data_IF_942031746736
#
_entry.id   IF_942031746736
#
_cell.length_a   1.000
_cell.length_b   1.000
_cell.length_c   1.000
_cell.angle_alpha   90.00
_cell.angle_beta   90.00
_cell.angle_gamma   90.00
#
_symmetry.space_group_name_H-M   'P 1'
#
loop_
_entity.id
_entity.type
_entity.pdbx_description
1 polymer ?
#
# COMPACT_ATOMS: atom_id res chain seq x y z
N UNK A 1 26.71 13.80 -24.76
CA UNK A 1 26.44 13.20 -23.48
C UNK A 1 24.84 14.12 -23.25
N UNK A 2 23.66 13.13 -23.41
CA UNK A 2 22.51 13.83 -23.99
C UNK A 2 22.09 13.61 -22.25
N UNK A 3 21.48 14.60 -21.62
CA UNK A 3 20.71 14.79 -20.16
C UNK A 3 19.06 13.89 -20.52
N UNK A 4 18.77 12.61 -20.27
CA UNK A 4 17.67 12.59 -20.54
C UNK A 4 16.57 13.44 -19.26
N UNK A 5 15.84 14.20 -20.14
CA UNK A 5 14.85 14.65 -19.16
C UNK A 5 14.21 13.71 -18.56
N UNK A 6 14.19 13.81 -17.19
CA UNK A 6 13.10 12.82 -16.32
C UNK A 6 11.65 13.16 -16.73
N UNK A 7 11.50 12.34 -17.54
CA UNK A 7 9.41 12.60 -17.98
C UNK A 7 8.84 12.42 -16.36
N UNK A 8 8.92 13.85 -16.04
CA UNK A 8 7.58 14.32 -14.87
C UNK A 8 6.87 13.69 -15.37
N UNK A 9 6.67 12.37 -14.78
CA UNK A 9 5.05 12.07 -14.54
C UNK A 9 4.61 12.51 -13.33
N UNK A 10 3.26 14.00 -13.87
CA UNK A 10 2.51 14.62 -13.07
C UNK A 10 1.70 13.07 -12.12
N UNK A 11 2.31 12.33 -11.38
CA UNK A 11 1.57 11.33 -10.14
C UNK A 11 0.89 11.90 -9.49
N UNK A 12 -0.65 12.15 -9.70
CA UNK A 12 -1.70 12.73 -8.13
C UNK A 12 -1.58 11.80 -7.24
N UNK A 13 -0.66 11.79 -6.25
CA UNK A 13 -0.24 11.33 -4.77
C UNK A 13 -0.44 11.76 -4.01
N UNK A 14 -1.01 11.26 -2.39
CA UNK A 14 -0.57 11.88 -1.37
C UNK A 14 0.81 11.82 -1.15
N UNK A 15 1.17 13.25 -0.69
CA UNK A 15 2.54 13.47 -0.40
C UNK A 15 2.55 13.45 1.15
N UNK A 16 3.86 13.13 2.02
CA UNK A 16 3.88 12.75 3.67
C UNK A 16 5.51 13.50 3.86
N UNK A 17 5.56 13.93 4.92
CA UNK A 17 7.07 14.35 5.61
C UNK A 17 7.20 13.37 6.26
N UNK A 18 8.39 12.96 7.22
CA UNK A 18 8.73 12.31 8.56
C UNK A 18 10.17 11.70 7.93
N UNK A 19 10.26 11.33 9.25
CA UNK A 19 11.83 9.83 9.14
C UNK A 19 10.97 8.84 9.17
N UNK A 20 10.52 8.34 7.86
CA UNK A 20 10.05 6.85 7.70
C UNK A 20 12.20 6.07 7.70
N UNK A 21 11.51 4.99 8.00
CA UNK A 21 12.84 4.06 8.23
C UNK A 21 12.85 3.38 7.12
N UNK A 22 11.37 2.34 6.33
CA UNK A 22 10.85 1.32 5.36
C UNK A 22 10.52 2.01 4.46
N UNK A 23 10.35 1.20 3.50
CA UNK A 23 9.38 1.43 2.64
C UNK A 23 9.12 -0.25 2.30
N UNK A 24 7.79 -0.46 2.17
CA UNK A 24 7.09 0.25 1.96
C UNK A 24 6.47 0.44 4.09
N UNK A 25 6.21 1.71 4.59
CA UNK A 25 5.92 2.37 6.00
C UNK A 25 4.68 1.59 6.35
N UNK A 26 5.38 0.55 7.60
CA UNK A 26 3.78 0.15 8.06
C UNK A 26 3.16 1.52 9.05
N UNK A 27 2.00 1.45 8.78
CA UNK A 27 1.02 2.20 9.55
C UNK A 27 0.39 1.23 10.29
N UNK A 28 -0.23 1.97 11.82
CA UNK A 28 -1.44 1.70 12.67
C UNK A 28 -2.29 2.82 12.99
N UNK A 29 -3.62 2.22 13.91
CA UNK A 29 -4.01 3.36 14.34
C UNK A 29 -3.27 4.39 15.38
N UNK A 30 -2.08 4.02 15.98
CA UNK A 30 -0.97 4.87 16.65
C UNK A 30 0.02 5.65 15.90
N UNK A 31 -0.30 5.24 14.25
CA UNK A 31 1.02 6.17 13.32
C UNK A 31 0.58 7.54 13.18
N UNK A 32 1.51 8.43 12.68
CA UNK A 32 1.17 9.65 12.49
C UNK A 32 -0.21 10.41 11.93
N UNK A 33 -0.69 11.18 12.26
CA UNK A 33 -2.42 11.17 11.19
C UNK A 33 -1.64 11.26 9.75
N UNK A 34 -0.62 11.78 9.50
CA UNK A 34 -0.03 12.45 7.63
C UNK A 34 -0.46 10.88 7.29
N UNK A 35 0.22 10.11 7.86
CA UNK A 35 0.48 8.55 7.02
C UNK A 35 -0.88 7.77 6.92
N UNK A 36 -1.50 8.16 8.27
CA UNK A 36 -3.41 7.38 8.20
C UNK A 36 -4.18 8.21 7.02
N UNK A 37 -3.49 9.63 6.58
CA UNK A 37 -4.45 10.09 5.44
C UNK A 37 -3.63 9.98 4.80
N UNK A 38 -2.33 9.88 4.33
CA UNK A 38 -2.43 8.77 3.04
C UNK A 38 -3.03 7.98 2.85
N UNK A 39 -3.04 6.91 3.69
CA UNK A 39 -3.46 5.09 3.19
C UNK A 39 -4.90 5.65 2.94
N UNK A 40 -5.81 6.58 3.60
CA UNK A 40 -7.03 6.72 3.65
C UNK A 40 -7.16 7.06 1.61
N UNK A 41 -6.01 8.41 1.65
CA UNK A 41 -6.12 8.97 -0.21
C UNK A 41 -6.23 7.51 -0.72
N UNK A 42 -5.11 7.07 -1.08
CA UNK A 42 -5.08 5.31 -1.97
C UNK A 42 -6.12 4.69 -1.94
N UNK A 43 -6.64 4.14 -0.36
CA UNK A 43 -8.31 3.50 -0.80
C UNK A 43 -9.28 4.24 -1.20
N UNK A 44 -9.00 6.00 -1.44
CA UNK A 44 -9.77 6.40 -2.12
C UNK A 44 -9.72 6.48 -3.92
N UNK A 45 -8.39 5.92 -4.11
CA UNK A 45 -8.21 5.61 -5.65
C UNK A 45 -8.51 4.27 -6.13
N UNK A 46 -8.10 3.37 -5.15
CA UNK A 46 -8.62 1.71 -4.94
C UNK A 46 -10.22 2.02 -5.61
N UNK A 47 -11.23 2.67 -4.42
CA UNK A 47 -12.52 2.35 -4.50
C UNK A 47 -13.25 2.89 -5.88
N UNK A 48 -12.21 3.96 -6.63
CA UNK A 48 -12.48 4.69 -7.62
C UNK A 48 -12.27 3.82 -8.67
N UNK A 49 -11.37 2.70 -8.65
CA UNK A 49 -11.00 2.25 -9.73
C UNK A 49 -11.53 0.84 -10.12
N UNK A 50 -12.05 0.25 -8.73
CA UNK A 50 -12.29 -1.10 -8.87
C UNK A 50 -14.40 -0.76 -8.34
N UNK A 51 -14.76 0.79 -7.93
CA UNK A 51 -15.93 1.10 -8.34
C UNK A 51 -17.12 0.45 -6.98
N UNK A 52 -16.66 0.57 -5.78
CA UNK A 52 -16.89 0.61 -4.57
C UNK A 52 -17.90 1.74 -4.12
N UNK A 53 -18.80 1.15 -3.32
CA UNK A 53 -19.74 2.34 -2.78
C UNK A 53 -18.95 2.98 -1.65
N UNK A 54 -18.23 2.28 -0.92
CA UNK A 54 -17.78 2.41 0.08
C UNK A 54 -15.98 2.41 0.63
N UNK A 55 -15.12 3.48 1.25
CA UNK A 55 -13.31 3.50 1.00
C UNK A 55 -13.17 2.28 1.99
N UNK A 56 -12.44 1.95 1.68
CA UNK A 56 -11.82 0.00 2.51
C UNK A 56 -10.95 0.55 3.64
N UNK A 57 -11.00 1.92 4.01
CA UNK A 57 -9.82 2.26 4.52
C UNK A 57 -10.48 3.27 6.23
N UNK A 58 -10.47 3.82 6.85
CA UNK A 58 -11.17 4.70 7.88
C UNK A 58 -9.87 5.80 8.23
N UNK A 59 -10.52 7.17 7.83
CA UNK A 59 -10.00 8.14 8.82
C UNK A 59 -10.65 9.23 9.46
N UNK A 60 -9.30 9.98 10.16
CA UNK A 60 -10.13 10.61 11.56
C UNK A 60 -11.55 9.72 12.96
N UNK A 61 -11.04 8.98 12.89
CA UNK A 61 -11.69 7.81 14.18
C UNK A 61 -12.08 7.36 13.29
N UNK A 62 -12.91 7.13 12.20
CA UNK A 62 -13.19 5.81 11.35
C UNK A 62 -12.63 4.54 11.61
N UNK A 63 -11.00 4.18 11.19
CA UNK A 63 -10.15 3.35 11.64
C UNK A 63 -9.84 3.39 13.13
N UNK A 64 -10.46 2.15 13.70
CA UNK A 64 -10.23 2.07 15.16
C UNK A 64 -9.72 1.14 15.99
N UNK A 65 -9.95 -0.20 14.82
CA UNK A 65 -9.25 -1.78 15.32
C UNK A 65 -7.89 -1.52 15.23
N UNK A 66 -6.90 -1.80 16.48
CA UNK A 66 -5.70 -1.62 16.81
C UNK A 66 -4.99 -2.90 16.30
N UNK A 67 -5.53 -3.81 16.05
CA UNK A 67 -5.26 -4.87 14.66
C UNK A 67 -5.10 -4.88 13.65
N UNK A 68 -5.47 -3.38 12.81
CA UNK A 68 -5.52 -3.12 11.91
C UNK A 68 -3.84 -2.80 11.32
N UNK A 69 -3.46 -3.17 10.28
CA UNK A 69 -2.28 -2.68 9.55
C UNK A 69 -2.30 -2.96 8.69
N UNK A 70 -1.59 -0.95 8.10
CA UNK A 70 -1.45 -0.99 6.62
C UNK A 70 -0.09 -0.77 6.57
N UNK A 71 -0.11 -0.83 5.09
CA UNK A 71 1.69 -0.30 4.53
C UNK A 71 1.12 0.76 3.38
N UNK A 72 1.97 1.34 3.33
CA UNK A 72 2.41 2.78 2.37
C UNK A 72 3.33 2.72 1.76
N UNK A 73 3.50 2.40 0.47
CA UNK A 73 4.53 2.87 -0.67
C UNK A 73 4.68 4.01 -0.67
N UNK A 74 6.14 4.52 -0.92
CA UNK A 74 6.48 5.76 -1.11
C UNK A 74 7.03 5.49 -2.32
N UNK A 75 7.43 6.63 -3.09
CA UNK A 75 8.22 6.41 -4.55
C UNK A 75 9.56 6.03 -4.11
N UNK A 76 9.94 5.00 -5.21
CA UNK A 76 11.82 4.22 -5.19
C UNK A 76 12.50 5.50 -5.12
N UNK A 77 12.14 6.54 -6.14
CA UNK A 77 13.23 7.08 -6.28
C UNK A 77 13.60 8.32 -4.93
N UNK A 78 12.42 8.39 -4.31
CA UNK A 78 11.91 9.12 -3.20
C UNK A 78 12.91 8.97 -1.70
N UNK A 79 13.43 7.50 -1.50
CA UNK A 79 13.69 6.62 -0.47
C UNK A 79 15.05 7.75 0.08
N UNK A 80 15.78 8.35 -0.65
CA UNK A 80 16.88 8.99 -0.03
C UNK A 80 16.67 10.92 0.25
N UNK A 81 15.43 11.11 0.31
CA UNK A 81 15.24 12.62 0.58
C UNK A 81 14.00 12.72 1.65
N UNK A 82 13.92 11.55 2.69
CA UNK A 82 13.19 11.27 3.72
C UNK A 82 13.27 12.57 4.83
N UNK A 83 14.39 12.92 5.00
CA UNK A 83 14.41 14.18 5.82
C UNK A 83 14.00 15.65 5.91
N UNK A 84 14.02 16.10 4.37
CA UNK A 84 13.87 17.47 3.88
C UNK A 84 12.69 17.89 3.09
N UNK A 85 12.16 16.75 2.35
CA UNK A 85 11.47 16.71 1.24
C UNK A 85 9.95 15.64 1.60
N UNK A 86 8.38 16.84 0.87
CA UNK A 86 7.49 15.67 0.93
C UNK A 86 7.77 14.82 -0.03
N UNK A 87 7.82 13.47 0.31
CA UNK A 87 7.52 12.48 -0.64
C UNK A 87 5.94 12.07 -0.92
N UNK A 88 6.04 11.52 -2.43
CA UNK A 88 4.84 10.90 -3.01
C UNK A 88 4.70 9.79 -2.42
N UNK A 89 3.27 9.09 -2.03
CA UNK A 89 2.70 7.79 -1.71
C UNK A 89 2.21 7.37 -2.72
N UNK A 90 2.72 5.98 -3.24
CA UNK A 90 1.95 5.60 -4.48
C UNK A 90 1.48 4.02 -4.59
N UNK A 91 1.43 3.82 -3.03
CA UNK A 91 0.55 2.76 -2.80
C UNK A 91 0.21 2.22 -1.49
N UNK A 92 -0.64 1.36 -1.39
CA UNK A 92 -0.92 0.93 0.18
C UNK A 92 -1.89 -0.27 0.17
N UNK A 93 -1.89 -0.98 1.47
CA UNK A 93 -2.59 -2.33 1.01
C UNK A 93 -3.07 -2.36 2.89
N UNK A 94 -4.23 -3.18 3.32
CA UNK A 94 -4.46 -3.27 4.86
C UNK A 94 -4.66 -4.57 4.70
N UNK A 95 -4.10 -5.14 5.86
CA UNK A 95 -4.77 -6.42 7.00
C UNK A 95 -5.18 -6.02 7.96
N UNK A 96 -6.19 -7.04 8.09
CA UNK A 96 -7.08 -7.48 9.33
C UNK A 96 -7.36 -8.72 9.95
N UNK A 97 -7.09 -8.82 11.21
CA UNK A 97 -7.49 -9.94 11.99
C UNK A 97 -8.75 -10.45 11.42
N UNK A 98 -8.74 -11.74 12.01
CA UNK A 98 -9.72 -12.38 11.12
C UNK A 98 -9.40 -13.85 12.30
N UNK A 99 -10.84 -13.99 12.43
CA UNK A 99 -10.91 -15.61 13.11
C UNK A 99 -9.54 -16.68 12.48
N UNK A 100 -9.40 -16.48 11.28
CA UNK A 100 -8.26 -17.51 11.10
C UNK A 100 -6.90 -16.63 10.76
N UNK A 101 -6.63 -15.85 10.84
CA UNK A 101 -5.45 -15.31 10.96
C UNK A 101 -5.76 -14.26 10.31
N UNK A 102 -4.77 -13.17 9.65
CA UNK A 102 -4.69 -11.87 9.23
C UNK A 102 -4.81 -11.76 7.56
N UNK A 103 -6.20 -11.30 7.06
CA UNK A 103 -6.22 -11.11 5.80
C UNK A 103 -6.11 -9.87 5.10
N UNK A 104 -5.34 -10.20 4.01
CA UNK A 104 -5.17 -8.70 2.85
C UNK A 104 -6.53 -8.43 2.58
N UNK A 105 -7.22 -6.98 2.77
CA UNK A 105 -8.47 -6.76 2.68
C UNK A 105 -8.19 -6.02 0.73
N UNK A 106 -7.43 -5.28 1.01
CA UNK A 106 -7.54 -4.78 -0.18
C UNK A 106 -5.97 -4.31 -0.32
N UNK A 107 -5.47 -4.03 -1.85
CA UNK A 107 -4.02 -3.49 -2.39
C UNK A 107 -4.28 -2.85 -3.56
N UNK A 108 -3.57 -1.65 -3.31
CA UNK A 108 -3.59 -0.70 -4.80
C UNK A 108 -2.48 -0.10 -4.67
N UNK A 109 -1.64 0.03 -5.93
CA UNK A 109 -0.41 0.47 -6.52
C UNK A 109 -0.75 1.30 -7.63
N UNK A 110 0.04 2.29 -7.28
CA UNK A 110 -0.71 3.26 -8.71
C UNK A 110 -0.41 2.96 -10.12
N UNK A 111 -0.90 2.79 -10.80
CA UNK A 111 -0.95 2.24 -12.18
C UNK A 111 0.30 2.13 -12.83
N UNK A 112 0.78 3.32 -13.33
CA UNK A 112 2.22 3.42 -13.99
C UNK A 112 3.37 2.96 -12.82
N UNK A 113 3.18 2.21 -11.41
CA UNK A 113 4.58 1.91 -10.81
C UNK A 113 4.18 0.09 -10.64
N UNK A 114 2.63 -0.35 -11.26
CA UNK A 114 2.87 -1.89 -11.15
C UNK A 114 3.44 -2.26 -12.33
N UNK A 115 3.69 -3.67 -11.49
CA UNK A 115 4.33 -4.64 -12.16
C UNK A 115 6.24 -4.57 -12.43
N UNK A 116 6.49 -3.36 -11.25
CA UNK A 116 7.95 -2.70 -11.16
C UNK A 116 8.39 -3.67 -10.11
N UNK A 117 8.07 -4.65 -9.18
CA UNK A 117 8.51 -5.44 -8.78
C UNK A 117 7.84 -5.29 -6.77
N UNK A 118 7.86 -3.69 -6.84
CA UNK A 118 7.22 -3.22 -5.31
C UNK A 118 6.07 -4.27 -4.58
N UNK A 119 5.54 -5.39 -4.78
CA UNK A 119 4.83 -6.27 -4.08
C UNK A 119 5.79 -7.36 -3.92
N UNK A 120 5.89 -7.65 -4.95
CA UNK A 120 7.43 -9.37 -5.09
C UNK A 120 7.98 -8.90 -4.17
N UNK A 121 8.40 -7.62 -3.93
CA UNK A 121 9.69 -7.77 -3.25
C UNK A 121 9.26 -6.98 -1.93
N UNK A 122 8.60 -7.03 -1.10
CA UNK A 122 7.61 -7.21 0.03
C UNK A 122 6.82 -8.00 0.67
N UNK A 123 6.44 -8.77 -0.40
CA UNK A 123 5.94 -10.26 -0.14
C UNK A 123 6.05 -11.14 1.28
N UNK A 124 7.67 -11.35 1.19
CA UNK A 124 8.25 -12.21 1.91
C UNK A 124 8.17 -11.89 3.28
N UNK A 125 8.21 -10.09 3.42
CA UNK A 125 7.98 -9.50 4.23
C UNK A 125 6.65 -9.84 4.98
N UNK A 126 5.81 -9.87 4.55
CA UNK A 126 4.20 -10.09 4.73
C UNK A 126 4.40 -11.16 5.18
N UNK A 127 5.12 -12.35 4.36
CA UNK A 127 4.62 -13.65 4.97
C UNK A 127 5.50 -13.77 6.66
N UNK A 128 6.38 -13.01 6.58
CA UNK A 128 7.16 -12.97 8.30
C UNK A 128 6.39 -12.49 8.80
N UNK A 129 5.98 -11.14 8.61
CA UNK A 129 5.05 -10.92 9.57
C UNK A 129 3.93 -11.31 10.12
N UNK A 130 2.75 -12.07 9.43
CA UNK A 130 1.44 -12.38 9.45
C UNK A 130 1.69 -13.44 9.14
N UNK A 131 3.02 -14.47 8.88
CA UNK A 131 2.47 -15.90 8.80
C UNK A 131 2.00 -16.29 7.60
N UNK A 132 0.98 -17.33 7.59
CA UNK A 132 -0.22 -17.87 6.76
C UNK A 132 -1.54 -16.73 6.57
N UNK A 133 -1.53 -16.22 6.07
CA UNK A 133 -2.38 -14.63 5.55
C UNK A 133 -3.57 -15.26 4.59
N UNK A 134 -4.76 -14.70 4.56
CA UNK A 134 -5.19 -15.44 3.36
C UNK A 134 -5.37 -13.78 2.33
N UNK A 135 -5.81 -13.88 1.31
CA UNK A 135 -5.96 -12.85 0.53
C UNK A 135 -7.85 -12.46 0.16
N UNK A 136 -8.19 -11.45 0.61
CA UNK A 136 -9.97 -11.08 0.71
C UNK A 136 -10.44 -11.09 -0.78
N UNK A 137 -11.26 -11.20 -1.25
CA UNK A 137 -12.54 -11.02 -2.62
C UNK A 137 -12.93 -9.49 -2.33
N UNK A 138 -13.31 -9.40 -3.93
CA UNK A 138 -12.47 -9.58 -4.89
C UNK A 138 -11.23 -9.30 -5.36
N UNK A 139 -10.74 -10.56 -6.08
CA UNK A 139 -9.34 -10.24 -6.52
C UNK A 139 -9.06 -9.77 -8.05
N UNK A 140 -8.58 -8.39 -8.45
CA UNK A 140 -8.52 -8.82 -9.58
C UNK A 140 -7.35 -8.92 -10.66
N UNK A 141 -7.83 -9.32 -12.22
CA UNK A 141 -6.72 -10.13 -12.83
C UNK A 141 -4.98 -10.17 -12.24
N UNK A 142 -5.12 -9.37 -12.39
CA UNK A 142 -3.30 -9.06 -11.93
C UNK A 142 -3.07 -9.70 -10.53
N UNK A 143 -3.88 -9.36 -9.48
CA UNK A 143 -4.15 -10.29 -8.22
C UNK A 143 -3.76 -11.61 -8.34
N UNK A 144 -4.48 -12.03 -8.91
CA UNK A 144 -5.08 -13.65 -9.46
C UNK A 144 -3.50 -14.15 -10.14
N UNK A 145 -3.20 -13.50 -10.60
CA UNK A 145 -1.78 -13.25 -11.74
C UNK A 145 -0.65 -13.84 -10.35
N UNK A 146 -0.37 -12.59 -9.85
CA UNK A 146 0.62 -12.49 -8.75
C UNK A 146 0.25 -13.72 -7.91
N UNK A 147 -0.51 -13.97 -6.85
CA UNK A 147 -0.76 -15.19 -6.31
C UNK A 147 -0.16 -16.46 -6.69
N UNK A 148 -0.61 -16.51 -7.98
CA UNK A 148 -0.30 -17.82 -8.87
C UNK A 148 0.83 -18.00 -9.55
N UNK A 149 1.62 -16.77 -9.51
CA UNK A 149 2.96 -16.79 -9.26
C UNK A 149 4.20 -17.47 -8.26
N UNK A 150 3.28 -16.76 -7.20
CA UNK A 150 3.96 -17.28 -5.99
C UNK A 150 3.25 -18.39 -5.31
N UNK A 151 2.91 -19.00 -5.93
CA UNK A 151 2.30 -20.56 -5.40
C UNK A 151 1.21 -20.32 -3.93
N UNK A 152 0.54 -18.78 -3.86
CA UNK A 152 0.05 -18.84 -3.05
C UNK A 152 -1.18 -19.07 -2.78
N UNK A 153 -1.77 -19.83 -2.18
CA UNK A 153 -3.37 -20.42 -1.87
C UNK A 153 -4.24 -19.36 -1.59
N UNK A 154 -5.73 -18.89 -2.57
CA UNK A 154 -6.37 -17.91 -1.69
C UNK A 154 -8.08 -18.79 -2.20
N UNK A 155 -8.76 -18.83 -1.62
CA UNK A 155 -9.79 -19.47 -2.06
C UNK A 155 -11.23 -18.15 -1.94
#
# INVERSE_FOLDING_TARGET
MRAIEPKTIDIVCPLISGNYLDNPIKVTTKSPKTYRKAVYLIAQFFRREFGYDFTQYGYEGEETDPNSVAFLWIHPEAEGYSKEFKVPCIGACCFRLRPSGYGLQWIWLHPYLRRQGLLSDTWPEFINEFGKFSVEHPLSDAMKAFLNKHNFEYR
#
